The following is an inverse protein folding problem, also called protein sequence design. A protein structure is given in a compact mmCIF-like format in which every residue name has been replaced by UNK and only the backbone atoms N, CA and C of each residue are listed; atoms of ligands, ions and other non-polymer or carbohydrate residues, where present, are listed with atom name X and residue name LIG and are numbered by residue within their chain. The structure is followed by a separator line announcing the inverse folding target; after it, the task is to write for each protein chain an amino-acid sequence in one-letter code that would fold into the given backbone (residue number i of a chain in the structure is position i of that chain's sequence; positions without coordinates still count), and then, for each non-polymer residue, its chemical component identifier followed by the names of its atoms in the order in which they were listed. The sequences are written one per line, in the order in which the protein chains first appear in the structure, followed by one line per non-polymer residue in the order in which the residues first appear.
data_IF_632086482405
#
_entry.id   IF_632086482405
#
_cell.length_a   1.000
_cell.length_b   1.000
_cell.length_c   1.000
_cell.angle_alpha   90.00
_cell.angle_beta   90.00
_cell.angle_gamma   90.00
#
_symmetry.space_group_name_H-M   'P 1'
#
loop_
_entity.id
_entity.type
_entity.pdbx_description
1 polymer ?
#
# COMPACT_ATOMS: atom_id res chain seq x y z
N UNK A 1 12.92 3.17 16.62
CA UNK A 1 12.89 3.22 15.30
C UNK A 1 11.45 3.73 14.34
N UNK A 2 10.27 2.58 14.64
CA UNK A 2 8.73 2.90 14.93
C UNK A 2 8.44 3.29 15.22
N UNK A 3 8.63 4.34 16.66
CA UNK A 3 8.12 5.46 17.19
C UNK A 3 8.63 6.79 16.82
N UNK A 4 9.67 6.98 16.08
CA UNK A 4 10.48 8.26 15.22
C UNK A 4 9.92 8.15 14.11
N UNK A 5 9.36 7.24 13.20
CA UNK A 5 8.75 7.49 12.18
C UNK A 5 7.13 7.64 12.62
N UNK A 6 6.59 6.89 12.85
CA UNK A 6 5.11 7.77 13.74
C UNK A 6 5.15 9.49 14.24
N UNK A 7 6.31 9.53 14.81
CA UNK A 7 6.01 10.84 15.14
C UNK A 7 6.14 12.07 13.83
N UNK A 8 6.18 11.35 12.48
CA UNK A 8 7.07 11.83 11.53
C UNK A 8 6.15 11.90 10.21
N UNK A 9 5.16 11.58 10.41
CA UNK A 9 3.78 10.61 9.86
C UNK A 9 2.42 12.06 9.51
N UNK A 10 2.68 12.47 8.66
CA UNK A 10 1.66 13.48 8.04
C UNK A 10 0.67 12.92 7.27
N UNK A 11 -1.21 12.90 7.76
CA UNK A 11 -2.38 12.24 7.41
C UNK A 11 -3.24 13.65 7.03
N UNK A 12 -3.46 14.41 8.27
CA UNK A 12 -4.34 15.75 8.41
C UNK A 12 -4.06 16.31 7.11
N UNK A 13 -3.29 16.75 5.93
CA UNK A 13 -2.99 17.44 5.03
C UNK A 13 -2.45 16.41 3.69
N UNK A 14 -3.13 16.68 2.60
CA UNK A 14 -2.36 16.42 1.20
C UNK A 14 -1.33 17.33 0.69
N UNK A 15 -0.12 16.58 0.48
CA UNK A 15 1.07 17.11 0.37
C UNK A 15 1.28 16.48 -1.42
N UNK A 16 0.46 16.49 -2.24
CA UNK A 16 1.17 15.83 -3.22
C UNK A 16 0.99 16.86 -4.07
N UNK A 17 1.90 17.19 -5.18
CA UNK A 17 1.89 18.10 -6.55
C UNK A 17 1.18 17.98 -7.40
N UNK A 18 0.65 19.14 -7.55
CA UNK A 18 -0.72 19.25 -8.83
C UNK A 18 -0.21 19.45 -10.45
N UNK A 19 -0.09 19.02 -11.10
CA UNK A 19 -1.86 17.90 -11.05
C UNK A 19 -0.67 16.83 -11.28
N UNK A 20 -2.04 15.79 -10.23
CA UNK A 20 -1.84 14.37 -10.25
C UNK A 20 -1.67 13.46 -11.26
N UNK A 21 -0.22 13.48 -12.16
CA UNK A 21 0.30 12.51 -13.28
C UNK A 21 0.53 11.28 -13.36
N UNK A 22 1.27 10.49 -12.39
CA UNK A 22 1.99 9.44 -11.68
C UNK A 22 1.96 8.96 -10.73
N UNK A 23 1.39 7.70 -10.78
CA UNK A 23 1.22 7.36 -9.05
C UNK A 23 1.77 5.27 -9.58
N UNK A 24 2.10 5.07 -8.57
CA UNK A 24 2.70 3.95 -8.90
C UNK A 24 2.23 2.78 -7.80
N UNK A 25 2.59 1.14 -7.83
CA UNK A 25 2.32 0.45 -7.16
C UNK A 25 3.90 -0.28 -6.58
N UNK A 26 3.74 -1.33 -5.63
CA UNK A 26 4.93 -1.76 -5.17
C UNK A 26 4.72 -3.35 -5.05
N UNK A 27 5.45 -4.20 -5.17
CA UNK A 27 5.50 -5.73 -4.54
C UNK A 27 6.74 -6.18 -4.32
N UNK A 28 6.36 -7.26 -3.76
CA UNK A 28 7.78 -8.27 -3.16
C UNK A 28 7.20 -9.48 -3.39
N UNK A 29 7.39 -10.63 -4.38
CA UNK A 29 7.53 -12.03 -4.88
C UNK A 29 8.86 -12.47 -4.36
N UNK A 30 8.89 -14.09 -4.08
CA UNK A 30 9.89 -14.78 -3.72
C UNK A 30 10.08 -16.02 -4.17
N UNK A 31 11.19 -16.29 -4.80
CA UNK A 31 11.84 -17.56 -5.16
C UNK A 31 11.40 -19.10 -3.38
N UNK A 32 10.32 -20.03 -4.04
CA UNK A 32 9.60 -20.75 -3.08
C UNK A 32 10.88 -21.31 -2.34
N UNK A 33 12.10 -21.61 -2.60
CA UNK A 33 13.16 -22.53 -2.55
C UNK A 33 14.18 -22.00 -1.67
N UNK A 34 14.53 -20.43 -1.57
CA UNK A 34 15.11 -20.10 -0.86
C UNK A 34 15.20 -18.59 -0.52
N UNK A 35 15.56 -17.74 -0.08
CA UNK A 35 15.79 -15.78 0.37
C UNK A 35 15.20 -15.21 -1.17
N UNK A 36 15.90 -15.43 -2.31
CA UNK A 36 16.05 -14.87 -3.07
C UNK A 36 14.44 -14.59 -3.59
N UNK A 37 14.12 -13.04 -3.80
CA UNK A 37 13.28 -12.23 -4.24
C UNK A 37 13.17 -11.54 -5.25
N UNK A 38 12.59 -10.95 -6.01
CA UNK A 38 12.23 -9.77 -6.87
C UNK A 38 11.36 -8.59 -6.34
N UNK A 39 11.78 -7.37 -6.02
CA UNK A 39 10.63 -6.54 -5.61
C UNK A 39 10.57 -5.66 -7.21
N UNK A 40 8.97 -5.11 -7.21
CA UNK A 40 8.47 -4.82 -8.67
C UNK A 40 7.86 -3.16 -8.51
N UNK A 41 8.20 -2.03 -9.05
CA UNK A 41 7.79 -1.11 -9.31
C UNK A 41 6.93 -0.81 -10.34
N UNK A 42 5.79 -0.57 -10.84
CA UNK A 42 4.99 -0.27 -12.08
C UNK A 42 4.48 1.49 -11.64
N UNK A 43 4.44 1.90 -12.79
CA UNK A 43 4.53 3.47 -12.74
C UNK A 43 3.10 3.33 -13.77
N UNK A 44 2.08 3.88 -13.35
CA UNK A 44 1.31 4.45 -14.19
C UNK A 44 0.45 6.09 -14.44
N UNK A 45 0.70 6.17 -15.82
CA UNK A 45 -0.08 7.42 -15.91
C UNK A 45 -1.30 7.68 -15.09
N UNK A 46 -1.75 8.71 -14.19
CA UNK A 46 -3.02 8.81 -13.64
C UNK A 46 -4.38 9.17 -14.54
N UNK A 47 -4.18 10.14 -15.77
CA UNK A 47 -5.01 10.15 -16.38
C UNK A 47 -5.90 9.28 -16.99
N UNK A 48 -4.85 8.57 -18.05
CA UNK A 48 -4.85 6.97 -19.00
C UNK A 48 -5.24 5.86 -18.02
N UNK A 49 -4.44 5.97 -17.28
CA UNK A 49 -4.47 4.26 -16.43
C UNK A 49 -3.21 3.15 -17.18
N UNK A 50 -2.74 4.21 -18.13
CA UNK A 50 -1.57 3.07 -18.90
C UNK A 50 -0.48 3.54 -17.91
N UNK A 51 0.32 1.87 -18.26
CA UNK A 51 1.75 1.75 -17.55
C UNK A 51 2.54 2.34 -18.40
N UNK A 52 3.34 3.16 -17.40
CA UNK A 52 4.49 4.42 -18.60
C UNK A 52 5.15 3.71 -17.90
N UNK A 53 5.91 2.81 -16.78
CA UNK A 53 7.23 2.09 -16.86
C UNK A 53 7.24 1.04 -15.84
N UNK A 54 8.51 0.03 -15.58
CA UNK A 54 8.67 -1.17 -14.97
C UNK A 54 9.76 -0.68 -14.86
N UNK A 55 10.13 -1.21 -12.81
CA UNK A 55 11.35 -1.61 -12.31
C UNK A 55 11.42 -2.77 -11.75
N UNK A 56 12.27 -3.83 -11.57
CA UNK A 56 12.00 -4.51 -10.82
C UNK A 56 13.65 -5.20 -10.63
N UNK A 57 14.04 -5.05 -9.28
CA UNK A 57 14.95 -5.13 -8.09
C UNK A 57 15.21 -6.69 -7.48
N UNK A 58 16.65 -7.71 -8.26
CA UNK A 58 16.58 -8.62 -6.86
C UNK A 58 17.37 -8.55 -6.30
N UNK A 59 16.81 -8.88 -4.61
CA UNK A 59 17.11 -8.86 -3.65
C UNK A 59 16.59 -10.00 -3.01
N UNK A 60 17.76 -10.26 -1.89
CA UNK A 60 17.73 -11.22 -1.03
C UNK A 60 17.31 -11.17 0.42
N UNK A 61 16.23 -11.25 0.53
CA UNK A 61 15.16 -11.19 1.65
C UNK A 61 15.66 -11.84 3.22
N UNK A 62 16.77 -11.45 3.94
CA UNK A 62 17.45 -12.42 5.03
C UNK A 62 16.72 -12.00 6.69
N UNK A 63 15.71 -10.96 6.23
CA UNK A 63 14.85 -10.46 7.75
C UNK A 63 13.67 -11.68 7.16
N UNK A 64 13.76 -12.37 8.54
CA UNK A 64 12.25 -12.98 8.64
C UNK A 64 11.03 -12.27 8.36
N UNK A 65 9.74 -12.62 7.89
CA UNK A 65 8.08 -12.28 8.14
C UNK A 65 7.68 -12.27 9.66
N UNK A 66 7.87 -11.20 10.29
CA UNK A 66 6.74 -11.20 11.66
C UNK A 66 6.00 -9.93 11.03
N UNK A 67 4.83 -10.16 11.45
CA UNK A 67 3.31 -9.07 11.79
C UNK A 67 3.52 -8.00 12.49
N UNK A 68 3.05 -6.77 12.03
CA UNK A 68 3.84 -5.52 12.54
C UNK A 68 5.13 -5.09 12.74
N UNK A 69 5.90 -5.60 11.78
CA UNK A 69 7.59 -5.30 11.35
C UNK A 69 7.70 -5.64 9.92
N UNK A 70 6.81 -5.57 9.02
CA UNK A 70 6.73 -5.79 7.89
C UNK A 70 8.01 -4.74 6.74
N UNK A 71 7.62 -3.34 7.49
CA UNK A 71 8.32 -2.27 6.59
C UNK A 71 9.69 -2.62 7.12
N UNK A 72 10.48 -3.11 8.32
CA UNK A 72 12.12 -3.52 7.85
C UNK A 72 12.77 -4.10 6.82
N UNK A 73 11.64 -5.53 6.84
CA UNK A 73 11.94 -6.26 5.70
C UNK A 73 12.40 -5.50 4.28
N UNK A 74 11.09 -5.06 4.20
CA UNK A 74 10.50 -4.19 2.59
C UNK A 74 10.83 -3.25 2.40
N UNK A 75 10.98 -2.47 3.26
CA UNK A 75 11.41 -0.73 3.46
C UNK A 75 12.76 -0.43 2.29
N UNK A 76 13.93 -1.08 2.95
CA UNK A 76 15.02 -0.94 2.28
C UNK A 76 15.51 -1.49 0.88
N UNK A 77 14.58 -2.63 0.37
CA UNK A 77 14.83 -2.91 -0.72
C UNK A 77 13.64 -1.84 -1.71
N UNK A 78 12.88 -1.31 -1.33
CA UNK A 78 11.93 -0.36 -2.06
C UNK A 78 12.61 1.03 -1.78
N UNK A 79 13.12 1.68 -1.05
CA UNK A 79 13.81 2.50 -1.18
C UNK A 79 15.18 2.28 -2.53
N UNK A 80 16.22 1.19 -2.12
CA UNK A 80 16.93 1.19 -3.51
C UNK A 80 16.31 1.11 -5.15
N UNK A 81 14.91 0.57 -4.76
CA UNK A 81 14.21 0.48 -5.90
C UNK A 81 13.90 2.26 -6.41
N UNK A 82 13.68 2.93 -5.90
CA UNK A 82 12.91 4.46 -5.84
C UNK A 82 14.60 5.01 -6.43
N UNK A 83 15.60 4.97 -5.94
CA UNK A 83 16.75 5.50 -6.54
C UNK A 83 17.06 4.86 -7.77
N UNK A 84 17.28 3.81 -8.20
CA UNK A 84 16.88 3.05 -9.53
C UNK A 84 15.68 3.39 -10.34
N UNK A 85 14.44 4.08 -9.78
CA UNK A 85 13.54 4.54 -10.68
C UNK A 85 13.86 6.25 -10.84
N UNK A 86 14.82 6.96 -9.95
CA UNK A 86 15.15 8.40 -10.36
C UNK A 86 16.62 8.02 -10.91
N UNK A 87 17.42 7.52 -10.43
CA UNK A 87 18.65 7.58 -11.72
C UNK A 87 17.77 7.05 -13.55
N UNK A 88 17.20 6.16 -13.67
CA UNK A 88 16.83 5.68 -14.86
C UNK A 88 15.75 6.47 -15.57
N UNK A 89 14.71 6.73 -15.31
CA UNK A 89 13.53 7.57 -15.54
C UNK A 89 13.17 8.72 -14.86
N UNK A 90 13.93 9.52 -14.09
CA UNK A 90 13.35 10.78 -12.73
C UNK A 90 11.92 11.94 -13.79
N UNK A 91 11.85 11.88 -14.90
CA UNK A 91 10.51 12.33 -15.37
C UNK A 91 9.51 11.39 -15.16
N UNK A 92 9.22 9.88 -14.92
CA UNK A 92 8.05 9.76 -14.39
C UNK A 92 8.37 8.87 -13.03
N UNK A 93 8.89 9.90 -11.75
CA UNK A 93 8.81 10.14 -10.51
C UNK A 93 6.91 10.17 -9.78
N UNK A 94 6.76 8.93 -9.31
CA UNK A 94 5.41 9.04 -8.80
C UNK A 94 4.91 9.88 -7.61
N UNK A 95 3.90 10.58 -8.03
CA UNK A 95 3.22 11.68 -6.49
C UNK A 95 2.78 10.90 -5.68
N UNK A 96 1.96 9.52 -6.06
CA UNK A 96 1.79 8.78 -4.87
C UNK A 96 1.75 7.58 -5.23
N UNK A 97 2.26 6.51 -3.83
CA UNK A 97 2.63 5.49 -4.31
C UNK A 97 1.70 4.74 -3.36
N UNK A 98 0.79 3.53 -3.90
CA UNK A 98 -0.07 2.29 -3.67
C UNK A 98 1.13 1.09 -2.65
N UNK A 99 0.42 0.44 -1.59
CA UNK A 99 1.85 -0.43 -1.19
C UNK A 99 0.47 -1.45 -0.57
N UNK A 100 0.88 -2.95 -0.79
CA UNK A 100 0.25 -4.24 -0.15
C UNK A 100 0.97 -3.74 1.10
N UNK A 101 -0.37 -3.41 1.82
CA UNK A 101 0.09 -3.14 3.35
C UNK A 101 -0.84 -2.22 4.01
N UNK A 102 -0.57 -1.86 5.35
CA UNK A 102 -1.09 -0.55 5.69
C UNK A 102 -0.13 0.02 5.82
N UNK A 103 -0.91 1.73 6.29
CA UNK A 103 -0.60 2.61 6.68
C UNK A 103 -0.59 2.59 8.30
N UNK A 104 -1.12 4.18 8.86
CA UNK A 104 -1.73 4.18 10.33
C UNK A 104 -2.31 3.32 10.66
N UNK A 105 -2.98 2.28 9.72
CA UNK A 105 -3.67 0.83 10.49
C UNK A 105 -2.56 0.00 11.02
N UNK A 106 -1.91 0.43 12.42
CA UNK A 106 -1.13 -0.72 13.07
C UNK A 106 -0.94 -0.38 14.05
N UNK A 107 -0.74 -1.21 14.78
CA UNK A 107 -0.69 -1.28 16.29
C UNK A 107 0.63 -0.13 17.00
N UNK A 108 1.48 0.42 15.89
CA UNK A 108 2.96 1.83 16.02
C UNK A 108 2.40 2.70 14.91
N UNK A 109 1.29 2.91 14.53
CA UNK A 109 0.57 3.73 13.60
C UNK A 109 1.90 3.83 12.14
N UNK A 110 2.56 3.02 12.42
CA UNK A 110 3.76 2.96 10.96
C UNK A 110 3.78 1.68 10.56
N UNK A 111 2.74 1.30 9.86
CA UNK A 111 3.03 0.18 8.60
C UNK A 111 3.77 0.96 7.50
N UNK A 112 3.92 -0.33 6.48
CA UNK A 112 4.69 -0.26 5.57
C UNK A 112 4.20 1.28 4.60
N UNK A 113 3.67 1.28 4.41
CA UNK A 113 2.83 2.78 3.45
C UNK A 113 3.79 3.74 3.92
N UNK A 114 3.34 4.21 5.41
CA UNK A 114 3.65 5.07 6.63
C UNK A 114 5.31 5.07 6.59
N UNK A 115 5.78 4.11 6.71
CA UNK A 115 7.14 4.03 7.10
C UNK A 115 7.93 4.21 5.62
N UNK A 116 7.51 3.54 4.49
CA UNK A 116 8.07 4.06 3.54
C UNK A 116 8.27 5.58 2.84
N UNK A 117 6.56 5.62 3.31
CA UNK A 117 6.36 7.52 2.70
C UNK A 117 7.21 8.57 3.49
N UNK A 118 7.52 8.27 4.95
CA UNK A 118 8.45 9.00 5.58
C UNK A 118 9.92 8.68 4.65
N UNK A 119 10.44 7.69 4.93
CA UNK A 119 11.86 7.86 4.07
C UNK A 119 11.96 8.10 2.94
N UNK A 120 11.01 7.95 1.69
CA UNK A 120 11.18 8.22 0.73
C UNK A 120 10.68 10.08 0.79
N UNK A 121 9.61 10.54 1.34
CA UNK A 121 9.27 11.47 0.98
C UNK A 121 8.37 12.00 0.40
N UNK A 122 7.69 10.99 -0.30
CA UNK A 122 6.84 10.73 -1.31
C UNK A 122 5.29 10.52 -0.26
N UNK A 123 4.42 11.26 -0.95
CA UNK A 123 2.85 10.91 -0.52
C UNK A 123 2.78 9.11 -0.82
N UNK A 124 2.24 8.47 0.13
CA UNK A 124 1.94 7.01 0.42
C UNK A 124 0.65 6.75 0.93
N UNK A 125 -0.20 5.77 0.73
CA UNK A 125 -1.34 4.82 1.52
C UNK A 125 -1.20 3.57 1.35
N UNK A 126 -1.85 2.81 2.33
CA UNK A 126 -2.02 1.18 2.71
C UNK A 126 -3.36 1.08 1.89
N UNK A 127 -2.90 -0.15 1.25
CA UNK A 127 -4.29 -1.05 0.62
C UNK A 127 -3.87 -2.75 1.22
N UNK A 128 -4.49 -3.10 2.09
CA UNK A 128 -4.23 -4.69 2.68
C UNK A 128 -5.62 -5.58 2.60
N UNK A 129 -5.56 -6.61 1.94
CA UNK A 129 -6.58 -7.04 1.82
C UNK A 129 -6.81 -8.04 3.28
N UNK A 130 -5.90 -8.25 4.49
CA UNK A 130 -5.96 -8.71 5.57
C UNK A 130 -6.38 -7.66 7.10
N UNK A 131 -7.35 -7.87 8.05
CA UNK A 131 -7.08 -6.75 8.56
C UNK A 131 -5.54 -7.27 9.53
N UNK A 132 -5.42 -6.28 9.89
CA UNK A 132 -4.45 -5.99 10.93
C UNK A 132 -4.74 -5.81 12.25
N UNK A 133 -5.22 -6.88 12.80
CA UNK A 133 -5.81 -6.70 14.46
C UNK A 133 -5.13 -5.61 15.15
N UNK A 134 -5.99 -4.53 15.48
CA UNK A 134 -5.26 -3.48 16.04
C UNK A 134 -6.58 -2.37 16.38
N UNK A 135 -5.93 -1.66 18.26
CA UNK A 135 -7.07 -0.90 18.55
C UNK A 135 -9.04 -1.32 18.47
N UNK A 136 -8.58 -2.73 19.33
CA UNK A 136 -9.86 -3.29 19.20
C UNK A 136 -10.63 -3.82 17.96
N UNK A 137 -9.95 -3.48 16.79
CA UNK A 137 -10.69 -3.85 15.55
C UNK A 137 -10.22 -5.19 15.23
N UNK A 138 -11.32 -6.41 14.99
CA UNK A 138 -10.31 -7.49 14.44
C UNK A 138 -11.53 -7.62 12.80
N UNK A 139 -11.49 -8.82 12.34
CA UNK A 139 -11.87 -9.53 10.95
C UNK A 139 -13.39 -9.40 11.38
N UNK A 140 -14.18 -9.94 12.50
CA UNK A 140 -15.15 -10.56 12.68
C UNK A 140 -16.30 -9.14 12.49
N UNK A 141 -15.52 -8.35 13.56
CA UNK A 141 -16.50 -7.57 13.87
C UNK A 141 -16.16 -6.62 12.81
N UNK A 142 -15.92 -6.35 11.63
CA UNK A 142 -15.52 -5.32 10.14
C UNK A 142 -16.73 -6.42 9.29
N UNK A 143 -16.24 -7.43 9.50
CA UNK A 143 -17.29 -8.00 8.54
C UNK A 143 -18.81 -7.70 8.98
N UNK A 144 -19.29 -8.13 10.05
CA UNK A 144 -20.54 -7.80 10.51
C UNK A 144 -21.14 -6.23 10.22
N UNK A 145 -20.10 -5.54 10.48
CA UNK A 145 -20.45 -3.84 10.55
C UNK A 145 -20.73 -3.62 9.00
N UNK A 146 -19.51 -4.00 8.24
CA UNK A 146 -19.84 -4.34 6.41
C UNK A 146 -21.27 -4.64 6.27
N UNK A 147 -21.70 -5.38 6.74
CA UNK A 147 -22.87 -6.06 6.18
C UNK A 147 -23.92 -5.37 6.65
N UNK A 148 -24.24 -4.99 7.92
CA UNK A 148 -24.79 -3.88 8.34
C UNK A 148 -24.88 -2.67 7.54
N UNK A 149 -24.09 -2.04 7.41
CA UNK A 149 -23.97 -0.70 6.81
C UNK A 149 -23.17 -0.20 5.39
N UNK A 150 -22.80 -1.04 4.83
CA UNK A 150 -21.85 -1.03 3.54
C UNK A 150 -22.01 -2.28 2.72
N UNK A 151 -23.33 -3.43 2.25
CA UNK A 151 -22.58 -4.49 1.73
C UNK A 151 -22.59 -4.94 0.48
N UNK A 152 -23.34 -3.58 -0.28
CA UNK A 152 -22.98 -3.57 -1.40
C UNK A 152 -21.79 -2.65 -2.23
N UNK A 153 -21.78 -3.57 -3.78
CA UNK A 153 -20.03 -3.46 -4.48
C UNK A 153 -19.82 -1.65 -3.70
N UNK A 154 -18.98 -1.48 -3.95
CA UNK A 154 -17.86 0.56 -4.01
C UNK A 154 -18.74 0.87 -2.39
N UNK A 155 -19.09 0.44 -1.81
CA UNK A 155 -19.71 0.85 -0.49
C UNK A 155 -18.21 0.59 0.38
N UNK A 156 -18.07 1.35 1.84
CA UNK A 156 -17.16 1.49 2.22
C UNK A 156 -17.87 2.13 4.17
N UNK A 157 -17.38 1.89 5.08
CA UNK A 157 -16.74 2.50 6.12
C UNK A 157 -15.72 3.25 6.46
N UNK A 158 -16.19 3.81 7.19
CA UNK A 158 -14.83 4.60 8.47
C UNK A 158 -15.21 3.51 9.55
N UNK A 159 -13.12 2.94 9.99
CA UNK A 159 -13.08 2.71 11.13
C UNK A 159 -12.11 3.22 12.22
N UNK A 160 -12.97 3.27 13.18
CA UNK A 160 -12.35 3.94 14.20
C UNK A 160 -12.18 2.63 15.35
N UNK A 161 -10.83 2.85 15.88
CA UNK A 161 -10.37 1.91 17.13
C UNK A 161 -11.42 2.40 18.40
N UNK A 162 -10.70 1.29 19.32
CA UNK A 162 -11.31 1.13 20.40
C UNK A 162 -10.88 3.09 21.55
N UNK A 163 -9.86 3.20 20.85
CA UNK A 163 -8.81 4.74 21.54
C UNK A 163 -9.95 5.52 20.98
N UNK A 164 -10.97 5.60 19.45
CA UNK A 164 -11.47 6.74 19.46
C UNK A 164 -10.83 7.64 18.20
N UNK A 165 -9.75 6.77 17.55
CA UNK A 165 -8.59 6.89 16.70
C UNK A 165 -9.31 6.33 15.02
N UNK A 166 -9.54 7.19 14.27
CA UNK A 166 -9.67 7.03 12.73
C UNK A 166 -8.41 6.08 12.29
N UNK A 167 -8.62 4.26 12.08
CA UNK A 167 -7.87 3.52 11.54
C UNK A 167 -7.67 3.85 9.72
N UNK A 168 -8.60 4.10 9.42
CA UNK A 168 -8.79 3.73 7.98
C UNK A 168 -10.04 3.43 7.68
N UNK A 169 -9.98 2.53 6.08
CA UNK A 169 -11.77 2.33 5.82
C UNK A 169 -11.80 0.86 5.35
N UNK A 170 -12.87 0.30 5.74
CA UNK A 170 -13.16 -1.06 5.13
C UNK A 170 -14.47 -0.85 3.87
N UNK A 171 -13.60 -0.94 3.14
CA UNK A 171 -14.29 -1.07 1.55
C UNK A 171 -14.10 -2.54 1.03
N UNK A 172 -15.55 -2.27 0.30
CA UNK A 172 -16.38 -3.59 0.14
C UNK A 172 -16.63 -3.22 -1.49
N UNK A 173 -15.04 -4.07 -2.22
CA UNK A 173 -14.85 -3.59 -3.66
C UNK A 173 -15.93 -4.53 -4.47
N UNK A 174 -16.11 -6.08 -3.89
CA UNK A 174 -16.88 -6.46 -4.84
C UNK A 174 -18.22 -7.06 -4.21
N UNK A 175 -18.94 -6.56 -3.72
CA UNK A 175 -20.23 -7.09 -3.08
C UNK A 175 -20.04 -7.59 -1.86
N UNK A 176 -19.03 -8.61 -1.68
CA UNK A 176 -18.41 -9.57 -1.03
C UNK A 176 -17.80 -8.98 -0.08
N UNK A 177 -18.71 -9.04 1.36
CA UNK A 177 -18.08 -8.35 2.35
C UNK A 177 -16.48 -8.93 2.98
N UNK A 178 -16.32 -10.44 3.10
CA UNK A 178 -15.46 -11.41 3.28
C UNK A 178 -14.00 -10.86 2.24
N UNK A 179 -14.27 -10.40 1.03
CA UNK A 179 -13.41 -9.55 0.32
C UNK A 179 -12.99 -8.09 0.52
N UNK A 180 -13.50 -7.51 1.07
CA UNK A 180 -13.49 -6.61 1.69
C UNK A 180 -11.72 -6.39 1.62
N UNK A 181 -11.56 -4.61 1.37
CA UNK A 181 -9.94 -4.12 1.35
C UNK A 181 -9.92 -3.31 2.48
N UNK A 182 -8.82 -2.87 3.14
CA UNK A 182 -8.68 -1.88 3.84
C UNK A 182 -7.69 -1.07 4.01
N UNK A 183 -8.01 0.18 3.66
CA UNK A 183 -7.28 1.84 3.15
C UNK A 183 -6.82 2.14 4.13
N UNK A 184 -5.81 2.62 4.45
CA UNK A 184 -5.41 3.45 5.26
C UNK A 184 -4.06 4.38 4.91
N UNK A 185 -4.16 5.54 5.45
CA UNK A 185 -3.48 6.84 4.89
C UNK A 185 -1.77 6.62 5.28
N UNK A 186 -1.54 7.00 4.45
CA UNK A 186 0.74 6.31 4.82
C UNK A 186 0.99 7.21 5.34
N UNK A 187 1.20 8.46 4.60
CA UNK A 187 2.47 9.83 4.57
C UNK A 187 1.90 10.94 3.66
N UNK A 188 1.86 12.38 3.69
CA UNK A 188 1.48 13.28 3.04
C UNK A 188 0.07 12.94 2.32
N UNK A 189 -0.43 12.20 2.74
CA UNK A 189 -1.81 12.32 1.98
C UNK A 189 -2.88 12.12 3.01
N UNK A 190 -4.23 12.80 2.87
CA UNK A 190 -5.36 12.37 3.98
C UNK A 190 -6.22 10.86 3.37
N UNK A 191 -6.90 10.66 4.28
CA UNK A 191 -7.54 8.90 4.39
C UNK A 191 -8.82 9.47 3.16
N UNK A 192 -9.34 10.54 2.80
CA UNK A 192 -10.22 11.11 1.71
C UNK A 192 -9.48 10.83 0.54
N UNK A 193 -8.88 11.50 0.25
CA UNK A 193 -7.56 11.41 -0.95
C UNK A 193 -7.02 10.05 -0.99
N UNK A 194 -6.47 9.52 -0.19
CA UNK A 194 -6.25 8.14 -0.10
C UNK A 194 -7.60 7.25 -1.50
N UNK A 195 -9.08 7.43 -0.19
CA UNK A 195 -9.82 6.93 -0.96
C UNK A 195 -10.17 6.84 -2.67
N UNK A 196 -9.96 8.37 -2.87
CA UNK A 196 -10.35 8.96 -4.26
C UNK A 196 -9.72 8.55 -5.49
N UNK A 197 -8.56 8.51 -4.70
CA UNK A 197 -7.37 7.54 -5.62
C UNK A 197 -7.11 6.14 -6.10
N UNK A 198 -7.78 5.56 -4.59
CA UNK A 198 -7.88 3.97 -4.71
C UNK A 198 -9.52 3.69 -5.63
N UNK A 199 -10.13 4.48 -5.67
CA UNK A 199 -11.58 3.98 -6.40
C UNK A 199 -11.43 4.56 -7.96
N UNK A 200 -10.62 5.63 -7.83
CA UNK A 200 -10.18 5.83 -9.62
C UNK A 200 -9.46 4.66 -10.27
N UNK A 201 -9.02 3.78 -9.61
CA UNK A 201 -7.51 2.98 -9.76
C UNK A 201 -8.03 1.30 -10.05
N UNK A 202 -9.04 1.07 -9.12
CA UNK A 202 -9.94 -0.33 -8.70
C UNK A 202 -10.52 -0.53 -9.48
N UNK A 203 -10.34 -1.96 -10.48
CA UNK A 203 -11.17 -2.24 -11.56
C UNK A 203 -11.48 -3.65 -11.07
N UNK A 204 -10.59 -4.04 -9.45
CA UNK A 204 -11.06 -5.66 -8.86
C UNK A 204 -10.24 -5.94 -7.41
N UNK A 205 -10.46 -6.53 -6.83
CA UNK A 205 -10.50 -6.61 -5.51
C UNK A 205 -8.81 -5.88 -4.91
N UNK A 206 -8.06 -6.42 -5.67
CA UNK A 206 -6.78 -5.86 -5.96
C UNK A 206 -6.12 -4.55 -6.80
N UNK A 207 -6.22 -3.65 -6.22
CA UNK A 207 -6.10 -2.11 -7.17
C UNK A 207 -5.45 -2.41 -8.25
N UNK A 208 -5.40 -1.79 -9.23
CA UNK A 208 -4.59 -2.15 -10.94
C UNK A 208 -2.98 -1.96 -10.31
N UNK A 209 -2.59 -1.22 -9.40
CA UNK A 209 -1.06 -0.68 -9.36
C UNK A 209 -0.91 -1.65 -8.53
N UNK A 210 -1.13 -2.07 -7.04
CA UNK A 210 -0.44 -3.59 -6.47
C UNK A 210 -0.72 -4.50 -7.46
N UNK A 211 -1.37 -5.14 -8.13
CA UNK A 211 -1.96 -5.91 -8.91
C UNK A 211 -0.83 -6.22 -10.04
N UNK A 212 -0.71 -5.10 -10.85
CA UNK A 212 0.29 -5.29 -11.68
C UNK A 212 1.77 -5.83 -11.45
N UNK A 213 2.02 -4.82 -10.11
CA UNK A 213 3.49 -4.80 -9.03
C UNK A 213 3.58 -6.39 -9.26
N UNK A 214 2.64 -6.90 -8.24
CA UNK A 214 2.39 -8.32 -7.63
C UNK A 214 2.94 -9.60 -9.29
N UNK A 215 2.05 -8.84 -10.45
CA UNK A 215 1.91 -10.06 -11.73
C UNK A 215 3.52 -9.86 -12.12
N UNK A 216 4.04 -8.57 -11.98
CA UNK A 216 5.18 -8.17 -12.59
C UNK A 216 6.52 -8.84 -11.56
N UNK A 217 6.20 -8.97 -10.79
CA UNK A 217 6.99 -9.73 -9.60
C UNK A 217 7.22 -10.83 -9.29
N UNK A 218 6.15 -11.42 -9.58
CA UNK A 218 6.37 -13.02 -10.29
C UNK A 218 6.53 -13.57 -11.39
N UNK A 219 6.33 -12.38 -12.27
CA UNK A 219 6.87 -13.06 -13.58
C UNK A 219 8.35 -13.40 -13.69
N UNK A 220 9.49 -12.30 -13.11
CA UNK A 220 10.45 -11.83 -12.73
C UNK A 220 11.11 -13.07 -11.73
N UNK A 221 10.02 -13.33 -10.64
CA UNK A 221 10.58 -14.78 -9.90
C UNK A 221 11.39 -15.94 -10.91
N UNK A 222 10.26 -16.23 -11.63
CA UNK A 222 9.84 -17.25 -12.36
C UNK A 222 10.90 -17.33 -13.02
N UNK A 223 11.85 -16.23 -13.62
CA UNK A 223 13.32 -16.25 -14.62
C UNK A 223 14.25 -16.27 -13.54
N UNK A 224 14.67 -16.21 -12.58
CA UNK A 224 15.21 -16.55 -11.51
C UNK A 224 15.33 -17.61 -10.37
N UNK A 225 14.38 -18.57 -10.66
CA UNK A 225 14.19 -19.50 -9.66
C UNK A 225 14.97 -20.65 -10.49
#
# INVERSE_FOLDING_TARGET
EQENIASSIITDVDQIAQPLKYIAGLDISFVKTNDKAVASMVIFDYETLDIVANISVNCNMKIPYKAGYLAFREAPVFMKMLDIQQEHCPHLTPQVILMDGNGVWHPRRAGIASHFGVLSGIPCFGVSKNVLHCDGVTRENLEELLAEKAPGEGQYIEVTGDSGSVLGLAYNVTGFVKNAVYISAGHKITLRTACDIFKSVTKYRNCEPIRQADLLSREMVAKIA
#
